data_IF_427160989316
#
_entry.id   IF_427160989316
#
_cell.length_a   1.000
_cell.length_b   1.000
_cell.length_c   1.000
_cell.angle_alpha   90.00
_cell.angle_beta   90.00
_cell.angle_gamma   90.00
#
_symmetry.space_group_name_H-M   'P 1'
#
loop_
_entity.id
_entity.type
_entity.pdbx_description
1 polymer ?
#
# COMPACT_ATOMS: atom_id res chain seq x y z
N UNK A 1 -18.00 -0.66 18.31
CA UNK A 1 -17.64 -1.88 18.90
C UNK A 1 -16.91 -2.97 17.54
N UNK A 2 -15.42 -3.23 17.90
CA UNK A 2 -14.91 -4.19 17.30
C UNK A 2 -15.16 -5.79 18.02
N UNK A 3 -16.15 -6.54 16.81
CA UNK A 3 -16.81 -7.67 17.24
C UNK A 3 -15.12 -8.75 17.86
N UNK A 4 -14.85 -8.58 19.03
CA UNK A 4 -13.84 -9.45 19.93
C UNK A 4 -13.79 -10.68 19.45
N UNK A 5 -14.31 -11.42 17.93
CA UNK A 5 -13.96 -12.63 17.55
C UNK A 5 -13.13 -12.76 16.46
N UNK A 6 -12.29 -11.43 15.78
CA UNK A 6 -11.59 -11.36 14.59
C UNK A 6 -9.83 -11.64 15.00
N UNK A 7 -9.79 -11.53 16.43
CA UNK A 7 -8.53 -11.65 16.79
C UNK A 7 -8.10 -12.93 17.23
N UNK A 8 -8.99 -13.79 17.88
CA UNK A 8 -8.87 -15.12 18.19
C UNK A 8 -7.29 -16.27 17.96
N UNK A 9 -7.65 -16.19 16.72
CA UNK A 9 -6.52 -16.73 16.16
C UNK A 9 -5.03 -15.96 15.87
N UNK A 10 -4.86 -14.69 15.68
CA UNK A 10 -4.17 -13.49 15.62
C UNK A 10 -3.77 -13.57 13.53
N UNK A 11 -4.92 -13.54 13.17
CA UNK A 11 -5.09 -13.96 11.83
C UNK A 11 -6.07 -12.94 11.26
N UNK A 12 -5.93 -12.06 10.19
CA UNK A 12 -6.67 -11.07 9.90
C UNK A 12 -7.18 -11.75 8.56
N UNK A 13 -8.22 -11.79 7.96
CA UNK A 13 -8.43 -12.78 7.01
C UNK A 13 -8.27 -11.79 6.11
N UNK A 14 -8.18 -11.61 4.85
CA UNK A 14 -8.12 -10.42 3.68
C UNK A 14 -8.63 -11.62 2.20
N UNK A 15 -9.81 -11.83 2.30
CA UNK A 15 -10.34 -12.83 1.41
C UNK A 15 -10.19 -11.97 -0.31
N UNK A 16 -10.26 -11.05 -0.55
CA UNK A 16 -10.31 -10.09 -1.69
C UNK A 16 -9.15 -9.74 -2.01
N UNK A 17 -7.96 -9.88 -1.37
CA UNK A 17 -6.06 -9.40 -1.66
C UNK A 17 -5.77 -10.93 -2.09
N UNK A 18 -5.24 -10.69 -3.14
CA UNK A 18 -4.09 -11.59 -3.86
C UNK A 18 -2.75 -11.44 -2.93
N UNK A 19 -2.00 -12.61 -2.81
CA UNK A 19 -0.72 -12.41 -1.76
C UNK A 19 -0.17 -11.87 -2.54
N UNK A 20 0.66 -11.65 -3.67
CA UNK A 20 1.59 -11.12 -4.48
C UNK A 20 0.98 -9.60 -4.24
N UNK A 21 -0.28 -8.88 -4.37
CA UNK A 21 -0.59 -7.63 -4.10
C UNK A 21 -0.44 -7.51 -2.88
N UNK A 22 -0.57 -8.05 -1.61
CA UNK A 22 -0.65 -7.88 -0.41
C UNK A 22 1.17 -7.66 0.36
N UNK A 23 1.98 -8.15 -0.48
CA UNK A 23 2.84 -8.23 -0.46
C UNK A 23 3.66 -6.99 -0.80
N UNK A 24 3.32 -6.27 -1.93
CA UNK A 24 3.74 -5.29 -2.89
C UNK A 24 3.12 -4.23 -1.53
N UNK A 25 1.74 -3.96 -1.01
CA UNK A 25 1.35 -2.88 -0.30
C UNK A 25 1.81 -3.13 0.83
N UNK A 26 2.47 -4.10 1.87
CA UNK A 26 3.60 -4.03 2.82
C UNK A 26 4.99 -3.94 2.88
N UNK A 27 4.96 -3.47 1.56
CA UNK A 27 6.63 -3.31 0.85
C UNK A 27 6.32 -1.65 0.85
N UNK A 28 5.54 -1.31 -0.12
CA UNK A 28 4.94 0.37 0.17
C UNK A 28 4.48 0.73 1.25
N UNK A 29 4.03 0.27 2.34
CA UNK A 29 4.25 0.74 3.77
C UNK A 29 5.61 0.81 4.69
N UNK A 30 6.29 -0.27 4.73
CA UNK A 30 7.44 -0.13 4.87
C UNK A 30 8.44 1.24 4.59
N UNK A 31 8.43 1.55 3.41
CA UNK A 31 9.14 2.03 2.46
C UNK A 31 8.92 3.56 3.14
N UNK A 32 7.32 3.66 3.10
CA UNK A 32 6.35 5.66 3.74
C UNK A 32 6.95 5.00 5.10
N UNK A 33 6.73 4.51 5.73
CA UNK A 33 6.96 4.21 7.34
C UNK A 33 8.53 4.56 7.61
N UNK A 34 9.08 4.14 6.98
CA UNK A 34 10.90 4.58 6.95
C UNK A 34 11.34 6.22 6.85
N UNK A 35 10.60 6.51 5.73
CA UNK A 35 10.65 7.79 5.05
C UNK A 35 9.74 8.93 6.37
N UNK A 36 8.81 9.00 7.09
CA UNK A 36 8.01 9.50 8.27
C UNK A 36 9.05 9.37 9.42
N UNK A 37 10.19 8.42 8.85
CA UNK A 37 11.06 8.95 10.28
C UNK A 37 12.62 9.66 9.77
N UNK A 38 12.39 10.17 8.74
CA UNK A 38 13.67 10.88 8.08
C UNK A 38 13.37 11.66 7.06
N UNK A 39 14.02 12.81 7.86
CA UNK A 39 13.74 14.56 7.45
C UNK A 39 14.48 14.59 5.92
N UNK A 40 13.68 14.93 5.10
CA UNK A 40 14.38 15.63 3.37
C UNK A 40 14.42 14.43 2.30
N UNK A 41 13.23 13.29 2.49
CA UNK A 41 13.65 12.24 1.24
C UNK A 41 12.16 12.19 1.05
N UNK A 42 11.69 13.21 0.64
CA UNK A 42 10.45 13.72 -0.25
C UNK A 42 10.60 13.40 -1.73
N UNK A 43 11.70 13.52 -2.36
CA UNK A 43 12.23 13.32 -3.82
C UNK A 43 12.77 11.79 -4.13
N UNK A 44 12.95 10.91 -2.97
CA UNK A 44 13.72 10.11 -2.78
C UNK A 44 11.91 8.99 -2.83
N UNK A 45 11.14 9.41 -2.02
CA UNK A 45 9.54 8.64 -2.01
C UNK A 45 9.00 8.99 -3.73
N UNK A 46 9.11 9.94 -3.83
CA UNK A 46 8.60 10.78 -5.12
C UNK A 46 8.71 9.99 -6.08
N UNK A 47 10.15 9.32 -6.51
CA UNK A 47 11.12 8.54 -7.21
C UNK A 47 10.50 6.78 -7.06
N UNK A 48 10.42 6.42 -6.09
CA UNK A 48 9.68 5.09 -5.62
C UNK A 48 8.48 5.33 -6.46
N UNK A 49 7.68 5.81 -5.39
CA UNK A 49 6.03 6.06 -5.71
C UNK A 49 5.87 5.88 -7.21
N UNK A 50 6.63 6.58 -8.08
CA UNK A 50 6.64 7.02 -9.79
C UNK A 50 6.94 5.41 -10.09
N UNK A 51 8.02 4.40 -9.42
CA UNK A 51 8.64 3.03 -10.00
C UNK A 51 7.49 2.04 -9.93
N UNK A 52 7.55 2.59 -8.12
CA UNK A 52 6.50 1.21 -8.00
C UNK A 52 5.19 1.30 -8.73
N UNK A 53 4.78 1.73 -8.88
CA UNK A 53 3.16 1.81 -9.88
C UNK A 53 3.48 1.38 -11.27
N UNK A 54 4.87 1.52 -11.60
CA UNK A 54 4.83 1.33 -13.14
C UNK A 54 5.50 -0.35 -13.31
N UNK A 55 3.86 -0.95 -12.93
CA UNK A 55 3.64 -2.33 -13.51
C UNK A 55 2.93 -2.42 -14.16
N UNK A 56 2.47 -3.76 -14.70
CA UNK A 56 1.45 -4.02 -15.78
C UNK A 56 0.06 -3.86 -14.87
N UNK A 57 -1.28 -3.72 -16.12
CA UNK A 57 -2.18 -2.83 -15.91
C UNK A 57 -2.94 -4.07 -14.44
N UNK A 58 -2.87 -5.28 -14.82
CA UNK A 58 -3.08 -6.35 -13.81
C UNK A 58 -3.22 -6.34 -12.42
N UNK A 59 -1.86 -5.71 -12.13
CA UNK A 59 -1.20 -5.61 -10.52
C UNK A 59 -1.92 -4.33 -10.26
N UNK A 60 -1.72 -3.50 -11.18
CA UNK A 60 -2.12 -1.45 -10.54
C UNK A 60 -3.09 -1.84 -10.37
N UNK A 61 -4.34 -2.17 -11.09
CA UNK A 61 -6.16 -2.94 -10.34
C UNK A 61 -5.66 -3.63 -9.39
N UNK A 62 -5.13 -4.45 -9.31
CA UNK A 62 -5.12 -5.26 -8.12
C UNK A 62 -4.61 -4.00 -6.68
N UNK A 63 -3.57 -3.79 -7.35
CA UNK A 63 -3.35 -2.60 -6.12
C UNK A 63 -3.98 -1.65 -5.67
N UNK A 64 -4.75 -1.18 -6.60
CA UNK A 64 -5.92 0.53 -5.99
C UNK A 64 -7.07 -1.09 -5.68
N UNK A 65 -7.22 -1.59 -5.68
CA UNK A 65 -8.84 -2.66 -4.95
C UNK A 65 -8.10 -3.05 -3.87
N UNK A 66 -7.17 -3.30 -3.29
CA UNK A 66 -6.32 -3.50 -2.31
C UNK A 66 -6.32 -2.20 -1.07
N UNK A 67 -5.55 -1.30 -1.86
CA UNK A 67 -5.46 -0.30 -1.06
C UNK A 67 -6.79 0.55 -0.76
N UNK A 68 -7.60 1.01 -1.77
CA UNK A 68 -9.12 0.90 -1.26
C UNK A 68 -10.07 -0.26 -0.16
N UNK A 69 -9.43 -1.47 -0.04
CA UNK A 69 -9.93 -2.47 1.05
C UNK A 69 -9.37 -2.29 2.14
N UNK A 70 -7.87 -1.84 1.50
CA UNK A 70 -6.90 -1.54 3.23
C UNK A 70 -7.62 -0.44 4.07
N UNK A 71 -8.47 0.20 3.31
CA UNK A 71 -8.31 2.01 3.27
C UNK A 71 -6.91 2.62 3.54
N UNK A 72 -5.71 2.39 2.57
CA UNK A 72 -4.80 2.88 2.74
C UNK A 72 -4.82 4.51 1.74
N UNK A 73 -4.20 5.54 2.03
CA UNK A 73 -4.11 6.56 1.00
C UNK A 73 -3.22 6.49 0.29
N UNK A 74 -3.79 6.33 -1.14
CA UNK A 74 -3.23 6.58 -2.38
C UNK A 74 -2.39 7.85 -2.99
N UNK A 75 -3.38 8.35 -2.06
CA UNK A 75 -2.82 10.12 -2.47
C UNK A 75 -1.41 10.59 -1.75
N UNK A 76 -0.26 9.65 -1.57
CA UNK A 76 1.05 10.10 -1.71
C UNK A 76 1.53 9.69 -3.20
N UNK A 77 0.75 8.76 -3.58
CA UNK A 77 1.39 8.54 -5.06
C UNK A 77 0.80 9.76 -5.78
N UNK A 78 1.25 11.06 -5.88
CA UNK A 78 0.63 11.92 -6.58
C UNK A 78 1.32 11.81 -8.35
N UNK A 79 0.02 10.93 -8.54
CA UNK A 79 -0.61 11.13 -10.20
C UNK A 79 0.71 12.31 -11.21
N UNK A 80 1.93 12.40 -11.50
CA UNK A 80 1.93 13.29 -12.30
C UNK A 80 0.87 14.23 -12.70
N UNK A 81 0.97 15.24 -12.73
CA UNK A 81 -0.12 16.21 -13.18
C UNK A 81 0.60 16.14 -14.58
N UNK A 82 -0.92 16.71 -15.88
CA UNK A 82 -0.40 16.60 -16.85
C UNK A 82 0.86 17.50 -17.54
#
# INVERSE_FOLDING_TARGET
>A
MIEDDCATNGAIPLANVAADILAMVVEYCNKHAAAANASGQEELIRKFDAEFVNIDRKKLFGLINAANFLNMPITGIKLKDP
#
